data_IF_199218819093
#
_entry.id   IF_199218819093
#
_cell.length_a   1.000
_cell.length_b   1.000
_cell.length_c   1.000
_cell.angle_alpha   90.00
_cell.angle_beta   90.00
_cell.angle_gamma   90.00
#
_symmetry.space_group_name_H-M   'P 1'
#
loop_
_entity.id
_entity.type
_entity.pdbx_description
1 polymer ?
#
# COMPACT_ATOMS: atom_id res chain seq x y z
N UNK A 1 -15.34 -23.44 -3.72
CA UNK A 1 -15.70 -21.88 -3.77
C UNK A 1 -15.64 -20.96 -2.89
N UNK A 2 -14.94 -20.40 -3.21
CA UNK A 2 -15.12 -18.71 -2.37
C UNK A 2 -14.88 -18.34 -0.82
N UNK A 3 -13.83 -18.76 -0.04
CA UNK A 3 -13.23 -17.62 0.26
C UNK A 3 -12.48 -16.73 -0.57
N UNK A 4 -13.15 -15.63 -1.10
CA UNK A 4 -12.53 -14.66 -1.39
C UNK A 4 -11.91 -14.04 -0.45
N UNK A 5 -10.67 -14.29 -0.80
CA UNK A 5 -9.49 -12.89 0.39
C UNK A 5 -10.22 -11.85 0.65
N UNK A 6 -10.52 -11.55 2.14
CA UNK A 6 -10.50 -10.47 2.53
C UNK A 6 -9.53 -8.98 1.86
N UNK A 7 -9.61 -9.21 0.67
CA UNK A 7 -8.50 -7.91 0.05
C UNK A 7 -9.00 -6.73 0.07
N UNK A 8 -9.85 -6.46 1.39
CA UNK A 8 -10.04 -5.20 2.45
C UNK A 8 -8.52 -4.77 2.88
N UNK A 9 -7.48 -4.26 1.55
CA UNK A 9 -6.44 -3.03 1.91
C UNK A 9 -6.17 -3.06 3.45
N UNK A 10 -5.37 -3.50 3.24
CA UNK A 10 -4.45 -3.35 4.77
C UNK A 10 -4.01 -2.25 4.60
N UNK A 11 -4.20 -1.27 5.08
CA UNK A 11 -3.99 0.08 5.04
C UNK A 11 -2.55 0.40 5.49
N UNK A 12 -2.16 -0.81 6.23
CA UNK A 12 -0.91 -0.84 7.35
C UNK A 12 0.00 -1.78 6.96
N UNK A 13 1.12 -1.92 6.74
CA UNK A 13 2.13 -2.78 6.37
C UNK A 13 3.39 -2.41 7.28
N UNK A 14 3.63 -3.30 8.18
CA UNK A 14 5.08 -3.44 8.92
C UNK A 14 6.21 -4.27 7.94
N UNK A 15 6.88 -3.50 7.63
CA UNK A 15 8.39 -4.55 6.65
C UNK A 15 8.20 -4.34 5.30
N UNK A 16 6.92 -3.75 4.86
CA UNK A 16 6.79 -3.25 3.41
C UNK A 16 8.12 -2.11 2.10
N UNK A 17 8.19 -3.28 1.39
CA UNK A 17 9.24 -2.05 0.94
C UNK A 17 8.69 -1.30 -0.21
N UNK A 18 9.16 0.09 -0.34
CA UNK A 18 8.43 0.88 -1.48
C UNK A 18 8.53 -0.07 -2.60
N UNK A 19 9.36 -0.36 -3.26
CA UNK A 19 8.51 -1.15 -4.70
C UNK A 19 7.40 -1.87 -5.03
N UNK A 20 7.29 -3.16 -3.52
CA UNK A 20 6.18 -3.75 -2.93
C UNK A 20 5.06 -3.24 -3.17
N UNK A 21 5.26 -1.51 -2.10
CA UNK A 21 4.19 -0.77 -2.09
C UNK A 21 3.51 -0.12 -3.36
N UNK A 22 4.36 0.20 -4.17
CA UNK A 22 4.36 -0.10 -5.65
C UNK A 22 3.51 -0.38 -6.51
N UNK A 23 4.06 -1.35 -6.39
CA UNK A 23 3.00 -2.83 -7.05
C UNK A 23 1.97 -3.43 -6.43
N UNK A 24 2.08 -3.14 -5.18
CA UNK A 24 0.46 -3.27 -4.88
C UNK A 24 -0.33 -2.41 -5.21
N UNK A 25 -0.07 -1.01 -4.77
CA UNK A 25 -1.19 0.10 -5.54
C UNK A 25 -1.10 0.13 -7.29
N UNK A 26 -0.29 -0.59 -7.81
CA UNK A 26 -0.55 -0.69 -9.39
C UNK A 26 -0.63 -1.78 -10.01
N UNK A 27 -1.09 -2.81 -9.15
CA UNK A 27 -1.58 -4.00 -9.81
C UNK A 27 -2.92 -4.17 -10.04
N UNK A 28 -3.56 -3.13 -8.52
CA UNK A 28 -4.93 -2.95 -8.58
C UNK A 28 -5.62 -2.02 -9.54
N UNK A 29 -6.82 -1.78 -10.04
CA UNK A 29 -7.62 -0.31 -10.48
C UNK A 29 -7.63 0.30 -9.24
N UNK A 30 -6.93 0.18 -8.32
CA UNK A 30 -7.33 1.31 -7.70
C UNK A 30 -7.52 2.94 -8.11
N UNK A 31 -8.57 3.42 -6.88
CA UNK A 31 -9.21 4.82 -7.59
C UNK A 31 -7.71 5.96 -7.13
N UNK A 32 -7.99 7.21 -7.63
CA UNK A 32 -6.80 8.52 -7.16
C UNK A 32 -7.52 8.68 -5.93
N UNK A 33 -6.60 8.52 -4.99
CA UNK A 33 -6.51 8.82 -3.56
C UNK A 33 -6.34 7.66 -2.72
N UNK A 34 -6.18 6.03 -3.26
CA UNK A 34 -5.96 5.19 -2.07
C UNK A 34 -4.45 5.57 -2.13
N UNK A 35 -4.51 4.56 -0.16
CA UNK A 35 -3.10 5.04 0.19
C UNK A 35 -3.02 3.46 1.01
N UNK A 36 -1.71 3.82 1.45
CA UNK A 36 -0.90 2.47 2.64
C UNK A 36 0.30 3.47 3.26
N UNK A 37 0.17 2.88 4.65
CA UNK A 37 1.47 3.17 4.90
C UNK A 37 2.28 1.93 5.53
N UNK A 38 3.58 2.22 5.49
CA UNK A 38 4.39 1.26 5.71
C UNK A 38 5.35 2.11 6.79
N UNK A 39 5.93 1.08 7.04
CA UNK A 39 7.34 1.11 8.45
C UNK A 39 8.38 1.28 7.65
N UNK A 40 9.49 2.61 8.08
CA UNK A 40 10.41 2.71 7.58
C UNK A 40 11.64 1.60 7.62
N UNK A 41 12.24 0.68 7.04
CA UNK A 41 12.90 -0.46 6.87
C UNK A 41 14.45 0.09 7.40
N UNK A 42 14.41 1.58 7.43
CA UNK A 42 16.13 2.14 7.49
C UNK A 42 15.84 3.05 8.68
N UNK A 43 14.71 3.73 9.92
CA UNK A 43 14.80 3.99 10.75
C UNK A 43 13.43 3.43 11.52
N UNK A 44 13.88 2.97 12.38
CA UNK A 44 13.12 2.34 13.75
C UNK A 44 12.13 3.18 14.34
N UNK A 45 10.85 3.03 14.14
CA UNK A 45 9.56 4.51 14.71
C UNK A 45 9.03 5.50 13.39
N UNK A 46 9.87 5.23 12.20
CA UNK A 46 9.41 6.06 11.54
C UNK A 46 8.17 5.31 10.70
N UNK A 47 7.43 6.08 10.28
CA UNK A 47 6.38 5.42 9.31
C UNK A 47 6.14 6.56 7.74
N UNK A 48 6.38 5.94 6.60
CA UNK A 48 6.09 6.13 5.41
C UNK A 48 4.30 5.88 4.79
N UNK A 49 4.05 7.41 4.51
CA UNK A 49 2.48 7.19 3.44
C UNK A 49 3.26 7.09 1.90
N UNK A 50 2.37 6.08 1.22
CA UNK A 50 2.42 5.95 -0.03
C UNK A 50 0.71 6.11 -0.88
N UNK A 51 0.91 7.16 -1.55
CA UNK A 51 -0.35 7.21 -1.97
C UNK A 51 -0.33 7.37 -3.65
N UNK A 52 -1.04 6.97 -3.75
CA UNK A 52 -1.71 7.00 -5.49
C UNK A 52 -2.56 8.32 -5.80
N UNK A 53 -1.61 8.98 -7.12
CA UNK A 53 -1.84 10.19 -7.30
C UNK A 53 -2.33 10.06 -9.00
N UNK A 54 -3.78 10.07 -9.46
CA UNK A 54 -3.54 10.56 -11.26
C UNK A 54 -4.08 11.41 -11.39
N UNK A 55 -2.86 12.41 -12.07
CA UNK A 55 -2.82 13.52 -12.23
C UNK A 55 -4.12 13.38 -13.50
N UNK A 56 -5.20 14.20 -13.64
CA UNK A 56 -5.89 14.62 -14.91
C UNK A 56 -5.36 15.05 -15.96
#
# INVERSE_FOLDING_TARGET
MSRSNEDGINWFHSGLSREDAEKLLTKEPYEDGTFLIRECNSAEGDFVLTLIHKVK
#
